data_IF_943015312165
#
_entry.id   IF_943015312165
#
_cell.length_a   1.000
_cell.length_b   1.000
_cell.length_c   1.000
_cell.angle_alpha   90.00
_cell.angle_beta   90.00
_cell.angle_gamma   90.00
#
_symmetry.space_group_name_H-M   'P 1'
#
loop_
_entity.id
_entity.type
_entity.pdbx_description
1 polymer ?
#
# COMPACT_ATOMS: atom_id res chain seq x y z
N UNK A 1 0.24 8.89 17.46
CA UNK A 1 0.87 8.62 16.61
C UNK A 1 1.20 9.48 14.93
N UNK A 2 2.17 8.78 14.27
CA UNK A 2 2.80 10.30 13.23
C UNK A 2 2.15 10.85 12.40
N UNK A 3 2.76 11.58 11.34
CA UNK A 3 2.20 11.73 10.41
C UNK A 3 1.40 11.04 9.69
N UNK A 4 -0.20 10.83 9.23
CA UNK A 4 -0.73 9.80 8.38
C UNK A 4 -0.59 9.90 6.43
N UNK A 5 0.40 11.00 6.50
CA UNK A 5 0.86 11.03 4.79
C UNK A 5 1.90 10.28 4.50
N UNK A 6 1.91 9.09 3.65
CA UNK A 6 3.07 8.93 3.31
C UNK A 6 3.89 9.16 2.10
N UNK A 7 3.61 10.27 1.57
CA UNK A 7 4.19 10.72 0.15
C UNK A 7 5.94 10.69 0.66
N UNK A 8 6.60 10.78 1.77
CA UNK A 8 7.72 10.73 1.58
C UNK A 8 8.42 9.41 0.84
N UNK A 9 7.47 8.09 1.08
CA UNK A 9 7.92 6.95 0.23
C UNK A 9 7.72 6.72 -0.82
N UNK A 10 6.54 7.54 -1.12
CA UNK A 10 5.95 7.38 -2.83
C UNK A 10 7.55 7.35 -3.71
N UNK A 11 7.51 6.34 -4.94
CA UNK A 11 8.52 6.80 -5.45
C UNK A 11 8.11 6.97 -7.12
N UNK A 12 7.13 6.39 -7.41
CA UNK A 12 5.96 6.69 -8.78
C UNK A 12 4.82 6.18 -8.47
N UNK A 13 3.85 6.13 -10.11
CA UNK A 13 2.73 5.97 -10.22
C UNK A 13 3.16 5.31 -11.21
N UNK A 14 2.42 3.39 -11.42
CA UNK A 14 2.93 2.77 -12.44
C UNK A 14 1.70 1.98 -12.69
N UNK A 15 0.56 1.93 -14.14
CA UNK A 15 -0.13 1.04 -14.58
C UNK A 15 0.20 -0.64 -13.87
N UNK A 16 -0.76 -1.12 -13.66
CA UNK A 16 -0.46 -2.48 -13.08
C UNK A 16 -2.15 -3.16 -13.33
N UNK A 17 -1.93 -4.36 -14.06
CA UNK A 17 -2.71 -5.63 -14.55
C UNK A 17 -3.65 -5.98 -13.12
N UNK A 18 -5.01 -5.82 -12.33
CA UNK A 18 -5.41 -6.52 -11.45
C UNK A 18 -6.11 -7.50 -12.13
N UNK A 19 -7.03 -8.32 -11.04
CA UNK A 19 -7.54 -9.87 -11.25
C UNK A 19 -9.03 -9.19 -12.41
N UNK A 20 -9.34 -7.93 -12.91
CA UNK A 20 -10.06 -7.42 -13.86
C UNK A 20 -9.63 -7.57 -14.71
N UNK A 21 -8.45 -7.45 -15.08
CA UNK A 21 -7.76 -7.90 -16.58
C UNK A 21 -7.85 -5.83 -16.67
N UNK A 22 -7.90 -4.92 -15.65
CA UNK A 22 -7.90 -3.88 -16.42
C UNK A 22 -6.79 -3.07 -15.85
N UNK A 23 -5.86 -2.40 -16.66
CA UNK A 23 -4.95 -1.25 -16.29
C UNK A 23 -5.30 -0.49 -15.13
N UNK A 24 -4.68 -0.36 -14.11
CA UNK A 24 -5.30 0.54 -13.15
C UNK A 24 -3.79 1.67 -13.11
N UNK A 25 -3.43 2.90 -12.71
CA UNK A 25 -2.61 2.97 -12.27
C UNK A 25 -2.60 3.59 -10.93
N UNK A 26 -1.65 2.57 -10.31
CA UNK A 26 -1.57 3.18 -8.86
C UNK A 26 -0.06 3.29 -7.99
N UNK A 27 0.03 3.91 -7.08
CA UNK A 27 1.25 4.38 -6.32
C UNK A 27 1.91 3.12 -5.87
N UNK A 28 2.93 3.51 -5.73
CA UNK A 28 4.76 2.50 -5.39
C UNK A 28 5.10 3.42 -4.51
N UNK A 29 5.36 2.84 -3.30
CA UNK A 29 6.14 3.23 -2.41
C UNK A 29 7.14 2.20 -1.48
N UNK A 30 8.54 2.81 -1.19
CA UNK A 30 9.34 2.16 -0.79
C UNK A 30 9.24 2.21 0.91
N UNK A 31 8.65 0.98 1.45
CA UNK A 31 8.67 0.20 2.71
C UNK A 31 9.77 0.61 3.53
N UNK A 32 10.88 0.74 3.40
CA UNK A 32 12.13 1.27 3.92
C UNK A 32 11.86 3.14 4.35
N UNK A 33 11.14 3.78 3.66
CA UNK A 33 10.92 5.07 3.71
C UNK A 33 9.54 5.35 4.72
N UNK A 34 8.56 4.68 4.54
CA UNK A 34 7.66 4.88 5.44
C UNK A 34 7.89 4.55 6.92
N UNK A 35 7.10 5.45 7.69
CA UNK A 35 7.29 6.19 9.05
C UNK A 35 6.10 5.55 9.97
N UNK A 36 6.26 5.16 11.33
CA UNK A 36 5.09 5.39 12.16
C UNK A 36 4.19 5.98 11.44
N UNK A 37 2.74 5.77 11.55
CA UNK A 37 1.19 6.91 11.79
C UNK A 37 1.02 6.45 10.27
N UNK A 38 1.63 6.38 9.19
CA UNK A 38 1.73 6.47 7.84
C UNK A 38 0.68 5.08 7.39
N UNK A 39 -0.56 6.09 6.36
CA UNK A 39 -1.72 5.14 6.03
C UNK A 39 -1.43 4.98 4.28
N UNK A 40 -1.34 3.65 4.34
CA UNK A 40 -1.90 3.38 2.37
C UNK A 40 -3.35 2.88 2.71
N UNK A 41 -3.87 3.98 1.82
CA UNK A 41 -5.09 3.18 0.87
C UNK A 41 -4.73 2.26 -0.27
N UNK A 42 -5.58 0.88 -0.53
CA UNK A 42 -5.07 0.78 -2.06
C UNK A 42 -5.93 0.86 -3.03
N UNK A 43 -5.76 0.83 -3.97
CA UNK A 43 -5.14 -0.40 -4.20
C UNK A 43 -3.54 1.00 -5.13
N UNK A 44 -2.42 -0.04 -3.84
CA UNK A 44 -0.81 0.63 -3.90
C UNK A 44 -0.30 -1.11 -3.94
N UNK A 45 1.06 -0.54 -4.80
CA UNK A 45 2.58 -1.40 -4.02
C UNK A 45 3.26 -0.92 -3.14
N UNK A 46 3.85 -1.94 -2.46
CA UNK A 46 4.61 -1.46 -1.07
C UNK A 46 5.66 -2.54 -1.65
N UNK A 47 7.35 -1.40 -2.08
CA UNK A 47 8.41 -2.65 -2.37
C UNK A 47 9.11 -2.51 -1.23
N UNK A 48 9.39 -3.36 -0.53
CA UNK A 48 10.60 -3.62 0.13
C UNK A 48 11.97 -4.38 -0.65
N UNK A 49 13.39 -4.45 0.29
CA UNK A 49 14.54 -4.72 -0.80
C UNK A 49 14.24 -6.49 -0.76
N UNK A 50 13.66 -7.36 -0.21
CA UNK A 50 13.59 -8.42 0.10
C UNK A 50 11.78 -9.47 -0.39
N UNK A 51 10.91 -8.01 -0.53
CA UNK A 51 9.51 -8.67 -0.69
C UNK A 51 8.58 -7.36 -1.49
N UNK A 52 7.72 -8.01 -1.62
CA UNK A 52 6.54 -6.89 -2.88
C UNK A 52 5.12 -7.32 -2.08
N UNK A 53 4.58 -6.31 -1.87
CA UNK A 53 3.72 -6.32 -0.96
C UNK A 53 2.42 -5.29 -1.71
N UNK A 54 1.09 -6.14 -2.39
CA UNK A 54 0.23 -5.89 -2.59
C UNK A 54 -0.70 -5.23 -1.44
N UNK A 55 -1.71 -4.13 -1.84
CA UNK A 55 -2.17 -3.47 -0.91
C UNK A 55 -3.39 -3.56 -1.39
N UNK A 56 -4.89 -4.39 -1.34
CA UNK A 56 -5.81 -4.80 -2.39
C UNK A 56 -6.91 -3.68 -2.35
N UNK A 57 -7.78 -3.33 -3.59
CA UNK A 57 -8.53 -2.03 -3.78
C UNK A 57 -9.10 -1.64 -2.45
N UNK A 58 -9.52 -2.57 -1.62
CA UNK A 58 -10.38 -2.22 -0.62
C UNK A 58 -9.66 -2.40 0.73
N UNK A 59 -8.42 -2.78 0.85
CA UNK A 59 -7.70 -2.89 1.73
C UNK A 59 -7.09 -1.64 2.21
N UNK A 60 -6.56 -1.57 3.50
CA UNK A 60 -5.97 -0.22 4.24
C UNK A 60 -4.84 -1.19 5.14
N UNK A 61 -3.62 -0.41 5.01
CA UNK A 61 -2.42 -0.83 5.49
C UNK A 61 -2.23 0.43 6.39
N UNK A 62 -1.68 0.28 7.22
CA UNK A 62 -1.20 1.62 8.65
C UNK A 62 0.11 0.97 9.01
N UNK A 63 1.52 1.73 9.20
CA UNK A 63 2.62 1.67 9.84
C UNK A 63 2.49 2.05 11.31
N UNK A 64 2.71 0.92 12.24
CA UNK A 64 2.79 0.80 14.05
C UNK A 64 4.01 1.47 13.93
N UNK A 65 3.75 1.85 15.52
CA UNK A 65 4.65 2.06 16.52
C UNK A 65 6.63 1.82 16.29
N UNK A 66 6.22 -0.07 15.43
CA UNK A 66 7.00 -0.79 15.76
C UNK A 66 7.42 -1.01 14.23
N UNK A 67 7.24 -0.32 13.44
CA UNK A 67 7.42 -0.58 12.19
C UNK A 67 6.75 -1.86 11.28
N UNK A 68 5.70 -1.85 12.25
CA UNK A 68 5.06 -3.17 11.30
C UNK A 68 4.04 -2.84 10.33
N UNK A 69 3.89 -3.29 9.63
CA UNK A 69 2.53 -2.98 8.42
C UNK A 69 1.47 -3.75 9.04
N UNK A 70 0.24 -3.15 9.57
CA UNK A 70 -0.98 -4.24 10.00
C UNK A 70 -1.86 -3.56 8.42
N UNK A 71 -2.04 -4.56 7.60
CA UNK A 71 -3.14 -4.61 6.51
C UNK A 71 -4.37 -4.92 7.29
N UNK A 72 -5.13 -3.84 6.92
CA UNK A 72 -6.78 -4.78 7.47
C UNK A 72 -7.20 -4.95 6.16
N UNK A 73 -8.16 -6.23 5.97
CA UNK A 73 -8.33 -6.66 4.40
C UNK A 73 -9.90 -6.10 4.24
N UNK A 74 -10.42 -5.96 3.03
CA UNK A 74 -11.51 -5.05 2.98
C UNK A 74 -12.41 -6.21 2.66
N UNK A 75 -13.43 -6.05 2.65
CA UNK A 75 -14.52 -6.97 1.82
C UNK A 75 -14.62 -6.88 0.72
N UNK A 76 -14.41 -8.31 -0.25
CA UNK A 76 -14.44 -8.57 -1.19
C UNK A 76 -15.82 -8.63 -1.23
N UNK A 77 -16.47 -7.99 -2.22
CA UNK A 77 -17.74 -8.27 -2.88
C UNK A 77 -17.64 -10.09 -3.71
N UNK A 78 -18.27 -10.55 -2.73
CA UNK A 78 -18.05 -11.94 -3.69
C UNK A 78 -18.90 -11.91 -5.15
N UNK A 79 -18.64 -12.42 -5.75
CA UNK A 79 -19.75 -12.61 -7.13
C UNK A 79 -20.20 -13.76 -6.65
#
# INVERSE_FOLDING_TARGET
LGNPDPSVALIEHHPVVLASNQKIVIPFYRGESLIPGNQIAGPAIIMRDDTTILIGLQDQARVDPYHNLHIRIGNRAGN
#
